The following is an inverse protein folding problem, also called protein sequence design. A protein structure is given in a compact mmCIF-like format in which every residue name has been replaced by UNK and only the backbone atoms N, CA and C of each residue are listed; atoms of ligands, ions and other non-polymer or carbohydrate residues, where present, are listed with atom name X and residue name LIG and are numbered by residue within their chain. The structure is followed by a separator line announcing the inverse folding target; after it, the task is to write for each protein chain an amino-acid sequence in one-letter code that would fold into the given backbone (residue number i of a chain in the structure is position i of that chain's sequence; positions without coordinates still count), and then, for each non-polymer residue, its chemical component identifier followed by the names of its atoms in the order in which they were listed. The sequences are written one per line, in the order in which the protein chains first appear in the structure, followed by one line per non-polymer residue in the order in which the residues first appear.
data_IF_533711405488
#
_entry.id   IF_533711405488
#
_cell.length_a   1.000
_cell.length_b   1.000
_cell.length_c   1.000
_cell.angle_alpha   90.00
_cell.angle_beta   90.00
_cell.angle_gamma   90.00
#
_symmetry.space_group_name_H-M   'P 1'
#
loop_
_entity.id
_entity.type
_entity.pdbx_description
1 polymer ?
#
# COMPACT_ATOMS: atom_id res chain seq x y z
N UNK A 1 -25.84 -6.32 -21.46
CA UNK A 1 -26.13 -5.90 -20.25
C UNK A 1 -24.57 -6.02 -19.78
N UNK A 2 -24.21 -4.67 -19.69
CA UNK A 2 -22.49 -4.45 -18.75
C UNK A 2 -22.57 -5.19 -17.71
N UNK A 3 -21.41 -5.67 -17.06
CA UNK A 3 -21.53 -6.74 -15.86
C UNK A 3 -21.32 -5.41 -14.57
N UNK A 4 -22.08 -4.71 -14.19
CA UNK A 4 -22.22 -4.22 -12.32
C UNK A 4 -20.53 -3.65 -11.92
N UNK A 5 -20.30 -2.73 -11.22
CA UNK A 5 -19.20 -2.63 -10.62
C UNK A 5 -19.28 -3.41 -9.42
N UNK A 6 -17.74 -4.05 -9.07
CA UNK A 6 -17.34 -5.58 -8.21
C UNK A 6 -16.61 -4.36 -7.24
N UNK A 7 -16.24 -3.09 -7.45
CA UNK A 7 -15.64 -2.19 -6.37
C UNK A 7 -15.54 -0.77 -7.15
N UNK A 8 -15.03 1.04 -6.28
CA UNK A 8 -15.32 1.79 -6.50
C UNK A 8 -13.43 1.61 -6.22
N UNK A 9 -12.96 2.75 -7.16
CA UNK A 9 -10.96 3.08 -7.12
C UNK A 9 -10.89 4.01 -8.49
N UNK A 10 -9.52 3.87 -8.23
CA UNK A 10 -9.05 4.63 -8.86
C UNK A 10 -8.04 4.10 -10.29
N UNK A 11 -7.95 4.05 -11.49
CA UNK A 11 -6.90 4.03 -12.50
C UNK A 11 -5.73 5.02 -12.27
N UNK A 12 -4.39 4.21 -11.65
CA UNK A 12 -3.32 5.49 -11.41
C UNK A 12 -2.52 5.82 -12.82
N UNK A 13 -1.90 7.01 -12.43
CA UNK A 13 -0.69 7.19 -13.53
C UNK A 13 0.40 8.06 -13.09
N UNK A 14 1.75 8.35 -13.53
CA UNK A 14 2.81 8.39 -12.73
C UNK A 14 2.92 9.78 -14.15
N UNK A 15 2.51 10.54 -13.29
CA UNK A 15 3.19 12.07 -14.48
C UNK A 15 4.49 12.59 -13.99
N UNK A 16 4.65 12.46 -12.97
CA UNK A 16 6.38 12.97 -12.07
C UNK A 16 7.52 12.00 -11.25
N UNK A 17 7.58 10.87 -12.26
CA UNK A 17 8.15 9.38 -11.90
C UNK A 17 9.39 10.22 -11.18
N UNK A 18 9.87 11.36 -11.65
CA UNK A 18 11.43 11.90 -11.02
C UNK A 18 11.04 12.10 -8.98
N UNK A 19 9.78 12.56 -9.14
CA UNK A 19 9.46 12.90 -7.63
C UNK A 19 9.12 11.55 -6.90
N UNK A 20 8.16 11.18 -7.72
CA UNK A 20 7.73 9.62 -6.61
C UNK A 20 9.17 8.87 -6.86
N UNK A 21 10.32 9.05 -7.55
CA UNK A 21 11.31 8.54 -7.17
C UNK A 21 12.18 9.24 -5.79
N UNK A 22 11.94 10.35 -5.49
CA UNK A 22 12.61 10.77 -4.48
C UNK A 22 11.71 10.09 -2.96
N UNK A 23 10.25 10.30 -3.36
CA UNK A 23 9.69 9.67 -2.09
C UNK A 23 9.83 8.46 -2.03
N UNK A 24 9.98 7.42 -2.69
CA UNK A 24 10.16 6.31 -2.78
C UNK A 24 11.81 5.90 -2.17
N UNK A 25 12.74 6.70 -2.57
CA UNK A 25 14.51 6.51 -2.08
C UNK A 25 14.14 7.00 -0.40
N UNK A 26 13.68 7.93 0.12
CA UNK A 26 13.43 8.41 1.19
C UNK A 26 12.88 7.27 1.81
N UNK A 27 11.70 6.36 1.60
CA UNK A 27 11.20 5.34 1.85
C UNK A 27 12.04 4.17 2.32
N UNK A 28 12.99 3.74 1.70
CA UNK A 28 13.87 2.85 0.97
C UNK A 28 15.20 2.89 2.47
N UNK A 29 15.45 4.26 2.47
CA UNK A 29 16.49 4.57 3.47
C UNK A 29 15.93 4.67 4.79
N UNK A 30 14.73 4.16 5.22
CA UNK A 30 14.54 4.04 6.31
C UNK A 30 13.36 5.26 6.53
N UNK A 31 13.38 6.68 5.75
CA UNK A 31 12.86 7.85 6.25
C UNK A 31 11.59 8.18 5.76
N UNK A 32 11.12 7.11 5.94
CA UNK A 32 9.68 6.94 5.47
C UNK A 32 8.64 8.25 5.72
N UNK A 33 8.76 8.63 7.33
CA UNK A 33 8.10 10.19 7.60
C UNK A 33 9.00 10.86 7.04
N UNK A 34 9.36 11.26 6.64
CA UNK A 34 10.39 12.23 5.76
C UNK A 34 9.25 12.57 4.52
N UNK A 35 9.26 11.32 3.89
CA UNK A 35 8.32 10.97 2.63
C UNK A 35 7.37 11.59 2.77
N UNK A 36 6.65 11.16 4.57
CA UNK A 36 5.57 11.84 4.22
C UNK A 36 5.15 13.46 4.82
N UNK A 37 6.11 13.77 5.21
CA UNK A 37 6.31 15.46 5.86
C UNK A 37 6.07 16.20 4.37
N UNK A 38 6.98 15.45 3.20
CA UNK A 38 7.17 16.05 1.59
C UNK A 38 5.84 16.26 1.32
N UNK A 39 4.82 15.30 1.53
CA UNK A 39 3.28 14.93 0.64
C UNK A 39 2.43 16.17 1.54
N UNK A 40 2.79 16.69 2.61
CA UNK A 40 2.01 17.63 3.28
C UNK A 40 2.88 19.19 2.74
N UNK A 41 4.13 19.05 2.31
CA UNK A 41 4.69 20.21 1.71
C UNK A 41 5.79 20.98 2.53
N UNK A 42 6.47 19.63 3.14
CA UNK A 42 7.23 19.96 3.95
C UNK A 42 8.45 19.59 3.23
N UNK A 43 9.47 20.84 3.07
CA UNK A 43 10.82 20.46 2.65
C UNK A 43 11.99 20.26 3.60
N UNK A 44 12.76 19.39 3.64
CA UNK A 44 13.58 18.79 4.42
C UNK A 44 15.09 19.15 3.65
N UNK A 45 16.07 18.56 4.00
CA UNK A 45 17.27 17.96 3.15
C UNK A 45 17.49 17.15 3.47
N UNK A 46 18.51 16.61 2.47
CA UNK A 46 18.31 15.05 2.10
C UNK A 46 18.93 14.46 3.38
N UNK A 47 18.96 13.14 3.73
CA UNK A 47 19.55 12.46 4.70
C UNK A 47 21.12 12.00 4.15
N UNK A 48 21.62 11.27 5.32
CA UNK A 48 22.79 11.27 4.95
C UNK A 48 22.82 9.71 5.87
N UNK A 49 23.15 8.89 4.91
CA UNK A 49 23.13 7.23 4.95
C UNK A 49 24.68 6.68 5.17
N UNK A 50 24.53 5.21 5.79
CA UNK A 50 25.92 4.31 5.44
C UNK A 50 26.44 4.22 4.26
N UNK A 51 27.55 4.18 3.51
CA UNK A 51 27.53 2.92 3.09
C UNK A 51 27.31 2.23 2.20
N UNK A 52 27.04 1.60 3.50
CA UNK A 52 26.78 -0.43 4.22
C UNK A 52 25.45 -0.36 3.39
N UNK A 53 24.49 0.60 3.86
CA UNK A 53 23.29 1.07 3.05
C UNK A 53 22.90 0.79 1.86
N UNK A 54 24.05 2.27 1.56
CA UNK A 54 23.90 2.69 -0.10
C UNK A 54 24.51 1.50 -1.04
N UNK A 55 25.34 0.24 -0.44
CA UNK A 55 25.66 -0.87 -1.32
C UNK A 55 24.58 -2.06 -0.98
N UNK A 56 23.88 -1.92 -0.13
CA UNK A 56 22.96 -2.92 0.06
C UNK A 56 21.35 -2.34 -0.90
N UNK A 57 21.47 -1.37 -0.89
CA UNK A 57 19.90 -0.83 -1.65
C UNK A 57 20.68 -0.69 -3.23
N UNK A 58 21.84 -0.68 -3.40
CA UNK A 58 22.20 -0.76 -5.28
C UNK A 58 21.51 -2.40 -5.50
N UNK A 59 22.43 -3.27 -4.91
CA UNK A 59 21.78 -4.92 -5.13
C UNK A 59 20.14 -5.15 -5.21
N UNK A 60 19.29 -4.34 -4.17
CA UNK A 60 18.05 -4.79 -3.95
C UNK A 60 17.47 -4.25 -5.12
N UNK A 61 17.86 -2.94 -5.23
CA UNK A 61 17.53 -2.41 -6.52
C UNK A 61 17.90 -3.01 -8.38
N UNK A 62 19.45 -3.69 -8.42
CA UNK A 62 19.42 -4.32 -9.45
C UNK A 62 19.63 -5.58 -9.61
N UNK A 63 18.91 -6.30 -8.92
CA UNK A 63 19.08 -7.52 -8.50
C UNK A 63 19.08 -8.55 -10.34
N UNK A 64 20.00 -9.76 -10.23
CA UNK A 64 20.42 -10.42 -11.52
C UNK A 64 19.35 -11.40 -11.84
N UNK A 65 18.94 -12.06 -10.80
CA UNK A 65 17.72 -13.08 -10.63
C UNK A 65 16.54 -12.67 -10.97
N UNK A 66 15.70 -13.44 -11.70
CA UNK A 66 14.19 -13.36 -12.02
C UNK A 66 13.18 -13.17 -10.61
N UNK A 67 13.66 -14.14 -9.58
CA UNK A 67 13.37 -14.05 -8.43
C UNK A 67 13.55 -12.27 -8.05
N UNK A 68 14.66 -11.88 -7.94
CA UNK A 68 14.87 -11.17 -7.21
C UNK A 68 14.29 -9.45 -7.88
N UNK A 69 14.69 -9.93 -9.24
CA UNK A 69 13.34 -8.73 -9.63
C UNK A 69 12.28 -8.37 -9.49
N UNK A 70 11.65 -9.56 -9.81
CA UNK A 70 9.81 -9.74 -9.22
C UNK A 70 9.97 -9.38 -7.46
N UNK A 71 10.73 -9.14 -6.66
CA UNK A 71 10.81 -8.86 -5.28
C UNK A 71 11.04 -7.54 -5.38
N UNK A 72 12.29 -7.01 -6.34
CA UNK A 72 12.11 -4.98 -6.16
C UNK A 72 10.91 -4.51 -6.84
N UNK A 73 10.43 -5.29 -7.86
CA UNK A 73 9.18 -4.70 -8.54
C UNK A 73 8.09 -4.65 -7.28
N UNK A 74 8.13 -5.50 -6.56
CA UNK A 74 6.91 -5.79 -5.34
C UNK A 74 6.87 -4.87 -4.79
N UNK A 75 8.34 -4.41 -3.77
CA UNK A 75 8.56 -3.72 -3.01
C UNK A 75 8.57 -2.12 -3.79
N UNK A 76 8.84 -1.68 -4.56
CA UNK A 76 8.82 -0.57 -4.78
C UNK A 76 6.96 -0.46 -5.32
N UNK A 77 6.57 -1.32 -6.13
CA UNK A 77 4.46 -0.93 -6.28
C UNK A 77 4.31 -1.17 -4.60
N UNK A 78 4.90 -1.47 -3.77
CA UNK A 78 4.16 -1.55 -2.46
C UNK A 78 4.05 0.26 -1.66
N UNK A 79 5.38 0.94 -1.89
CA UNK A 79 5.56 1.63 -1.67
C UNK A 79 5.20 3.07 -2.26
N UNK A 80 5.06 2.84 -4.12
CA UNK A 80 3.70 3.67 -4.48
C UNK A 80 2.30 3.78 -3.92
N UNK A 81 1.94 2.68 -4.19
CA UNK A 81 0.57 2.17 -3.06
C UNK A 81 0.44 3.26 -1.60
N UNK A 82 1.25 2.59 -0.93
CA UNK A 82 1.50 3.41 0.14
C UNK A 82 1.80 5.32 -0.22
N UNK A 83 2.67 5.59 -1.01
CA UNK A 83 2.54 7.15 -1.23
C UNK A 83 0.76 7.42 -1.86
N UNK A 84 0.64 6.82 -3.17
CA UNK A 84 -1.11 6.90 -3.69
C UNK A 84 -2.15 7.11 -2.38
N UNK A 85 -1.88 6.25 -1.28
CA UNK A 85 -2.69 6.33 0.03
C UNK A 85 -2.81 7.47 0.49
N UNK A 86 -1.33 7.70 1.23
CA UNK A 86 -1.14 9.04 1.13
C UNK A 86 -1.48 10.52 1.04
N UNK A 87 -1.38 10.69 -0.51
CA UNK A 87 -1.81 11.50 -0.94
C UNK A 87 -3.25 11.81 -1.06
N UNK A 88 -4.22 10.26 -0.95
CA UNK A 88 -5.41 10.35 -1.58
C UNK A 88 -5.95 10.50 0.12
N UNK A 89 -5.63 10.48 1.54
CA UNK A 89 -5.80 10.58 2.59
C UNK A 89 -6.58 11.82 3.15
N UNK A 90 -7.65 11.66 3.67
CA UNK A 90 -8.77 12.63 4.04
C UNK A 90 -8.60 13.34 5.15
N UNK A 91 -8.74 14.52 5.88
CA UNK A 91 -9.10 14.68 7.19
C UNK A 91 -8.03 14.01 8.19
N UNK A 92 -8.73 12.77 9.09
CA UNK A 92 -8.12 12.60 10.37
C UNK A 92 -7.81 11.14 10.13
N UNK A 93 -7.68 10.56 8.97
CA UNK A 93 -7.09 8.94 8.81
C UNK A 93 -5.58 9.03 8.96
N UNK A 94 -5.37 7.67 9.32
CA UNK A 94 -3.95 7.29 9.86
C UNK A 94 -3.36 5.76 8.85
N UNK A 95 -2.23 6.44 8.55
CA UNK A 95 -1.72 4.98 7.01
C UNK A 95 -0.50 4.59 8.34
N UNK A 96 -0.51 3.30 7.93
CA UNK A 96 0.98 2.69 8.61
C UNK A 96 2.22 3.10 7.95
N UNK A 97 3.04 3.27 8.23
CA UNK A 97 4.14 3.32 7.63
C UNK A 97 4.70 2.39 6.95
N UNK A 98 4.80 1.96 5.63
CA UNK A 98 5.36 1.15 4.38
C UNK A 98 6.09 0.08 5.50
N UNK A 99 6.21 -0.88 5.25
CA UNK A 99 7.35 -2.01 5.98
C UNK A 99 7.91 -2.10 5.01
N UNK A 100 9.13 -1.72 5.31
CA UNK A 100 10.43 -2.07 4.43
C UNK A 100 11.47 -3.57 4.56
N UNK A 101 10.31 -4.58 5.05
CA UNK A 101 10.97 -5.86 4.35
C UNK A 101 9.57 -6.50 3.94
N UNK A 102 9.93 -6.88 3.06
CA UNK A 102 8.83 -8.32 2.43
C UNK A 102 8.84 -9.50 3.31
N UNK A 103 7.60 -9.44 4.26
CA UNK A 103 7.28 -10.27 4.88
C UNK A 103 6.14 -11.04 4.78
N UNK A 104 6.85 -12.44 4.14
CA UNK A 104 6.03 -13.62 4.16
C UNK A 104 4.78 -14.25 4.62
N UNK A 105 4.65 -13.00 5.94
CA UNK A 105 2.84 -13.18 6.49
C UNK A 105 2.05 -12.05 7.03
N UNK A 106 2.73 -10.66 6.63
CA UNK A 106 2.20 -9.60 6.61
C UNK A 106 0.95 -8.87 6.60
N UNK A 107 0.56 -7.74 7.02
CA UNK A 107 -0.74 -7.42 6.09
C UNK A 107 0.11 -6.00 5.35
N UNK A 108 -0.17 -6.00 4.28
CA UNK A 108 0.63 -4.94 2.94
C UNK A 108 0.29 -3.68 3.56
N UNK A 109 -0.81 -3.24 4.28
CA UNK A 109 -0.69 -1.69 4.85
C UNK A 109 -2.11 -1.62 5.79
N UNK A 110 -2.37 -0.59 6.58
CA UNK A 110 -3.94 -0.29 7.25
C UNK A 110 -4.19 0.67 6.95
N UNK A 111 -5.21 1.58 7.18
CA UNK A 111 -5.36 2.87 6.98
C UNK A 111 -6.75 3.16 8.08
N UNK A 112 -6.79 3.86 9.52
CA UNK A 112 -7.79 3.74 10.15
C UNK A 112 -8.34 5.49 9.51
N UNK A 113 -9.63 5.03 10.56
CA UNK A 113 -10.60 6.53 9.93
C UNK A 113 -10.89 6.41 11.95
N UNK A 114 -10.96 7.54 12.34
CA UNK A 114 -11.54 7.82 13.77
C UNK A 114 -12.16 8.87 13.81
N UNK A 115 -13.50 9.10 14.63
CA UNK A 115 -14.06 10.28 14.95
C UNK A 115 -13.18 10.84 16.26
N UNK A 116 -12.52 12.14 15.53
CA UNK A 116 -12.01 12.49 16.24
C UNK A 116 -12.64 13.29 18.06
N UNK A 117 -13.58 13.59 17.84
CA UNK A 117 -14.36 14.38 19.14
C UNK A 117 -14.88 13.40 19.67
N UNK A 118 -14.95 11.73 20.00
CA UNK A 118 -15.78 10.64 20.57
C UNK A 118 -14.19 9.87 20.74
N UNK A 119 -13.07 9.48 19.81
CA UNK A 119 -12.11 9.16 19.41
C UNK A 119 -12.24 7.58 19.68
N UNK A 120 -13.36 7.58 18.62
CA UNK A 120 -13.94 6.16 18.23
C UNK A 120 -13.22 5.45 17.22
N UNK A 121 -12.73 4.60 17.50
CA UNK A 121 -12.67 3.51 15.46
C UNK A 121 -14.02 3.65 14.63
N UNK A 122 -13.92 3.77 13.58
CA UNK A 122 -14.86 4.04 12.80
C UNK A 122 -14.65 3.12 11.39
N UNK A 123 -13.71 3.36 11.17
CA UNK A 123 -13.59 2.50 9.84
C UNK A 123 -11.62 2.16 10.15
N UNK A 124 -11.60 0.69 9.72
CA UNK A 124 -9.99 -0.14 9.51
C UNK A 124 -10.19 -0.48 7.70
N UNK A 125 -9.31 -0.07 7.14
CA UNK A 125 -9.33 -0.05 5.81
C UNK A 125 -7.85 -1.13 5.78
N UNK A 126 -8.36 -2.41 5.07
CA UNK A 126 -6.87 -3.58 4.93
C UNK A 126 -6.26 -3.36 3.57
N UNK A 127 -5.22 -3.14 3.25
CA UNK A 127 -4.63 -3.14 1.52
C UNK A 127 -4.14 -4.33 1.52
N UNK A 128 -3.70 -4.99 -0.09
CA UNK A 128 -3.15 -5.71 -0.37
C UNK A 128 -3.15 -5.05 -1.69
N UNK A 129 -1.68 -5.45 -2.22
CA UNK A 129 -0.90 -4.84 -3.15
C UNK A 129 -0.07 -6.11 -3.67
N UNK A 130 -0.36 -6.31 -5.40
CA UNK A 130 0.06 -7.06 -6.35
C UNK A 130 0.99 -5.92 -7.77
N UNK A 131 1.96 -6.49 -7.61
CA UNK A 131 2.99 -5.98 -8.59
C UNK A 131 3.07 -7.87 -9.25
N UNK A 132 2.44 -7.49 -10.40
CA UNK A 132 2.03 -8.57 -11.30
C UNK A 132 2.04 -8.84 -12.71
N UNK A 133 2.06 -9.85 -13.80
CA UNK A 133 1.81 -9.77 -14.78
C UNK A 133 0.33 -10.43 -14.79
N UNK A 134 -0.17 -10.67 -13.65
CA UNK A 134 -0.72 -12.06 -13.77
C UNK A 134 -2.20 -11.61 -12.55
N UNK A 135 -2.73 -10.45 -12.70
CA UNK A 135 -3.15 -9.48 -11.88
C UNK A 135 -4.54 -10.22 -11.00
N UNK A 136 -5.32 -10.60 -12.11
CA UNK A 136 -6.95 -11.24 -12.48
C UNK A 136 -6.71 -12.50 -11.16
N UNK A 137 -5.23 -13.64 -11.64
CA UNK A 137 -5.43 -14.47 -11.00
C UNK A 137 -4.54 -14.18 -9.60
N UNK A 138 -3.86 -13.62 -9.54
CA UNK A 138 -3.20 -13.35 -7.79
C UNK A 138 -4.53 -12.23 -7.04
N UNK A 139 -5.35 -11.41 -8.09
CA UNK A 139 -6.54 -11.24 -7.14
C UNK A 139 -7.36 -11.80 -6.56
N UNK A 140 -7.62 -12.87 -7.56
CA UNK A 140 -8.22 -14.01 -7.14
C UNK A 140 -8.17 -15.12 -6.24
N UNK A 141 -6.91 -15.72 -6.18
CA UNK A 141 -6.19 -16.29 -5.32
C UNK A 141 -5.54 -16.08 -3.93
N UNK A 142 -4.77 -14.83 -3.61
CA UNK A 142 -4.50 -14.12 -2.62
C UNK A 142 -4.91 -12.87 -1.92
N UNK A 143 -5.67 -12.25 -2.99
CA UNK A 143 -5.77 -10.94 -2.20
C UNK A 143 -7.77 -11.34 -1.80
N UNK A 144 -8.67 -11.89 -2.39
CA UNK A 144 -9.36 -12.39 -2.12
C UNK A 144 -9.58 -13.56 -0.68
N UNK A 145 -8.46 -14.28 -0.58
CA UNK A 145 -8.45 -14.70 0.15
C UNK A 145 -7.66 -14.70 1.50
N UNK A 146 -6.96 -13.45 1.41
CA UNK A 146 -6.52 -12.59 2.68
C UNK A 146 -7.82 -11.65 3.10
N UNK A 147 -8.16 -10.90 2.48
CA UNK A 147 -9.65 -10.68 3.25
C UNK A 147 -10.14 -10.88 3.41
N UNK A 148 -10.85 -12.60 3.05
CA UNK A 148 -11.49 -13.53 3.53
C UNK A 148 -11.25 -14.03 4.99
N UNK A 149 -9.80 -14.31 5.31
CA UNK A 149 -8.87 -14.12 6.46
C UNK A 149 -9.15 -13.09 7.54
N UNK A 150 -8.86 -11.92 7.29
CA UNK A 150 -9.24 -10.88 7.94
C UNK A 150 -10.92 -10.71 8.46
N UNK A 151 -11.97 -11.04 7.85
CA UNK A 151 -13.55 -10.95 7.66
C UNK A 151 -13.38 -12.53 8.97
N UNK A 152 -12.87 -13.29 8.13
CA UNK A 152 -12.95 -14.57 9.56
C UNK A 152 -12.08 -14.59 10.95
N UNK A 153 -11.39 -13.20 11.14
CA UNK A 153 -10.49 -13.58 12.33
C UNK A 153 -9.53 -13.81 12.34
N UNK A 154 -9.16 -15.09 11.50
CA UNK A 154 -7.92 -15.82 11.06
C UNK A 154 -6.64 -14.64 11.46
N UNK A 155 -6.56 -13.43 11.28
CA UNK A 155 -5.65 -12.54 10.94
C UNK A 155 -5.77 -11.64 12.27
N UNK A 156 -6.42 -11.41 13.14
CA UNK A 156 -7.47 -10.70 13.86
C UNK A 156 -5.75 -10.76 15.01
N UNK A 157 -5.09 -10.75 15.04
CA UNK A 157 -3.75 -10.27 16.05
C UNK A 157 -2.65 -9.80 15.22
N UNK A 158 -2.77 -9.70 13.90
CA UNK A 158 -2.02 -8.85 12.83
C UNK A 158 -2.95 -7.51 12.47
N UNK A 159 -4.08 -7.52 12.61
CA UNK A 159 -5.29 -6.26 12.39
C UNK A 159 -4.76 -5.24 13.90
N UNK A 160 -5.17 -6.11 14.69
CA UNK A 160 -5.39 -5.73 16.26
C UNK A 160 -3.83 -4.89 15.94
N UNK A 161 -2.85 -5.29 16.19
CA UNK A 161 -1.74 -4.95 16.02
C UNK A 161 -0.85 -3.48 15.01
N UNK A 162 -1.41 -3.47 14.22
CA UNK A 162 -1.34 -2.93 12.83
C UNK A 162 -2.57 -1.36 13.49
N UNK A 163 -3.73 -1.80 13.55
CA UNK A 163 -4.69 -0.78 14.11
C UNK A 163 -4.22 -0.11 15.47
N UNK A 164 -3.74 -0.56 16.89
CA UNK A 164 -3.66 0.32 17.60
C UNK A 164 -2.30 0.76 18.09
N UNK A 165 -1.34 0.27 16.94
CA UNK A 165 -0.05 1.22 16.99
C UNK A 165 -0.33 2.72 16.19
N UNK A 166 -1.73 2.33 14.90
CA UNK A 166 -1.43 3.55 14.74
C UNK A 166 -2.87 4.77 15.43
N UNK A 167 -3.78 3.93 16.14
CA UNK A 167 -4.40 4.90 17.14
C UNK A 167 -3.32 5.32 18.66
N UNK A 168 -2.55 4.77 18.94
CA UNK A 168 -1.51 5.04 19.76
C UNK A 168 -0.48 6.40 19.22
N UNK A 169 -0.33 6.39 17.85
CA UNK A 169 0.06 7.42 17.25
C UNK A 169 -1.28 9.13 17.32
N UNK A 170 -2.34 8.68 17.37
CA UNK A 170 -3.26 9.26 17.74
C UNK A 170 -3.49 9.73 19.21
N UNK A 171 -2.92 9.27 19.96
CA UNK A 171 -3.12 10.20 21.51
C UNK A 171 -3.71 9.31 22.16
N UNK A 172 -4.73 7.98 21.40
CA UNK A 172 -5.17 6.92 22.65
C UNK A 172 -4.74 6.84 23.88
N UNK A 173 -5.35 6.86 25.13
CA UNK A 173 -4.85 6.27 26.23
C UNK A 173 -5.18 4.70 26.20
N UNK A 174 -5.03 3.73 27.35
CA UNK A 174 -4.69 2.19 27.28
C UNK A 174 -6.30 2.30 27.76
N UNK A 175 -7.11 2.52 28.08
CA UNK A 175 -8.71 2.44 28.30
C UNK A 175 -9.47 2.71 26.31
N UNK A 176 -8.85 3.82 26.02
CA UNK A 176 -9.74 4.30 24.14
C UNK A 176 -9.05 3.05 23.71
N UNK A 177 -7.84 2.57 23.24
CA UNK A 177 -7.13 0.94 22.75
C UNK A 177 -8.14 0.08 23.29
N UNK A 178 -8.33 -0.24 24.64
CA UNK A 178 -9.02 -1.42 24.85
C UNK A 178 -10.18 -0.96 24.15
N UNK A 179 -11.09 -0.24 23.80
CA UNK A 179 -12.27 0.13 23.65
C UNK A 179 -12.75 -0.18 21.86
N UNK A 180 -11.61 0.54 21.54
CA UNK A 180 -10.86 0.29 19.73
C UNK A 180 -10.50 -1.24 19.48
N UNK A 181 -9.71 -1.95 20.29
CA UNK A 181 -9.60 -3.24 19.80
C UNK A 181 -11.21 -4.01 19.87
N UNK A 182 -11.76 -3.71 21.08
CA UNK A 182 -13.14 -4.77 21.40
C UNK A 182 -13.74 -4.19 19.85
N UNK A 183 -14.25 -3.01 19.71
CA UNK A 183 -14.65 -2.70 18.28
C UNK A 183 -14.05 -3.29 16.95
N UNK A 184 -12.92 -3.20 16.82
CA UNK A 184 -12.25 -4.16 15.89
C UNK A 184 -12.66 -5.50 15.81
N UNK A 185 -12.71 -5.93 16.77
CA UNK A 185 -12.86 -7.54 16.72
C UNK A 185 -14.19 -7.71 16.97
N UNK A 186 -15.19 -6.97 17.03
CA UNK A 186 -16.84 -7.78 17.87
C UNK A 186 -17.80 -6.57 16.32
N UNK A 187 -17.14 -5.73 15.85
CA UNK A 187 -18.42 -4.65 15.13
C UNK A 187 -17.63 -4.98 13.69
N UNK A 188 -16.05 -5.11 13.46
CA UNK A 188 -15.63 -5.66 12.19
C UNK A 188 -15.50 -4.16 10.96
N UNK A 189 -15.49 -2.45 11.94
CA UNK A 189 -15.61 -1.56 10.60
C UNK A 189 -14.33 -1.55 9.48
N UNK A 190 -14.82 -2.97 8.95
CA UNK A 190 -13.80 -3.35 7.75
C UNK A 190 -14.25 -3.12 6.66
N UNK A 191 -13.06 -1.71 5.80
CA UNK A 191 -12.79 -2.01 4.52
C UNK A 191 -11.91 -2.75 3.59
N UNK A 192 -12.18 -2.92 2.32
CA UNK A 192 -10.72 -3.79 2.21
C UNK A 192 -10.39 -2.82 0.56
N UNK A 193 -9.24 -2.47 0.41
CA UNK A 193 -8.95 -2.32 -0.66
C UNK A 193 -7.30 -2.96 -1.71
N UNK A 194 -7.45 -3.35 -2.80
CA UNK A 194 -6.71 -4.42 -3.34
C UNK A 194 -6.43 -3.17 -4.67
N UNK A 195 -4.89 -2.79 -4.81
CA UNK A 195 -3.96 -2.06 -5.61
C UNK A 195 -3.17 -3.15 -6.58
N UNK A 196 -2.93 -3.14 -7.93
CA UNK A 196 -2.55 -4.29 -8.77
C UNK A 196 -1.97 -3.57 -9.55
N UNK A 197 -0.60 -3.67 -10.47
CA UNK A 197 -0.29 -3.60 -11.86
C UNK A 197 -1.16 -4.40 -12.43
N UNK A 198 -1.69 -3.57 -14.05
CA UNK A 198 -1.99 -4.42 -14.95
C UNK A 198 -1.67 -3.68 -16.22
N UNK A 199 -1.44 -4.89 -17.07
CA UNK A 199 -1.56 -4.47 -18.64
C UNK A 199 -2.00 -4.66 -19.74
N UNK A 200 -2.49 -3.88 -20.89
CA UNK A 200 -1.43 -3.01 -21.45
C UNK A 200 -2.18 -1.47 -20.84
N UNK A 201 -1.32 -0.39 -20.93
CA UNK A 201 -1.57 0.77 -20.31
C UNK A 201 -2.51 1.68 -20.65
N UNK A 202 -3.29 1.26 -21.83
CA UNK A 202 -4.70 1.30 -22.36
C UNK A 202 -5.57 0.31 -21.62
N UNK A 203 -6.15 0.41 -20.22
CA UNK A 203 -7.00 -0.29 -19.56
C UNK A 203 -8.64 -0.25 -19.53
N UNK A 204 -9.15 -0.52 -20.08
CA UNK A 204 -10.83 0.19 -20.09
C UNK A 204 -11.36 -0.30 -18.98
N UNK A 205 -12.21 0.36 -18.49
CA UNK A 205 -13.33 -0.45 -17.80
C UNK A 205 -14.23 -1.14 -17.48
N UNK A 206 -14.36 -1.83 -18.80
CA UNK A 206 -14.82 -3.58 -19.06
C UNK A 206 -13.62 -4.44 -18.53
N UNK A 207 -12.40 -4.28 -18.87
CA UNK A 207 -11.24 -5.29 -18.19
C UNK A 207 -10.83 -4.79 -16.49
N UNK A 208 -11.38 -3.43 -15.98
CA UNK A 208 -11.59 -3.34 -14.38
C UNK A 208 -12.81 -4.28 -13.88
N UNK A 209 -13.50 -4.10 -14.42
CA UNK A 209 -14.92 -4.70 -13.83
C UNK A 209 -14.60 -6.55 -13.92
N UNK A 210 -13.75 -6.99 -14.81
CA UNK A 210 -13.38 -8.43 -15.35
C UNK A 210 -12.36 -8.45 -14.44
N UNK A 211 -11.34 -8.04 -14.07
CA UNK A 211 -10.65 -7.77 -12.95
C UNK A 211 -10.77 -8.11 -11.55
N UNK A 212 -11.76 -7.28 -10.72
CA UNK A 212 -12.36 -7.44 -9.74
C UNK A 212 -13.28 -8.40 -9.50
N UNK A 213 -13.61 -8.81 -10.45
CA UNK A 213 -14.41 -10.08 -10.52
C UNK A 213 -14.66 -10.71 -9.38
N UNK A 214 -15.92 -11.27 -8.50
CA UNK A 214 -16.00 -11.93 -7.23
C UNK A 214 -16.14 -11.01 -6.16
N UNK A 215 -15.30 -9.95 -5.85
CA UNK A 215 -15.08 -9.36 -4.57
C UNK A 215 -16.30 -9.15 -3.71
N UNK A 216 -17.60 -9.08 -4.27
CA UNK A 216 -19.00 -8.74 -3.61
C UNK A 216 -18.72 -9.99 -3.11
N UNK A 217 -18.50 -11.30 -3.08
CA UNK A 217 -18.22 -12.71 -2.22
C UNK A 217 -17.59 -12.60 -1.36
N UNK A 218 -17.03 -11.29 -0.70
CA UNK A 218 -16.77 -10.68 0.89
C UNK A 218 -17.93 -10.30 1.38
N UNK A 219 -18.99 -9.86 0.81
CA UNK A 219 -19.89 -9.75 1.52
C UNK A 219 -20.06 -8.30 2.37
N UNK A 220 -19.29 -7.42 1.91
CA UNK A 220 -19.20 -6.08 2.26
C UNK A 220 -19.61 -5.05 1.39
N UNK A 221 -20.45 -4.38 1.65
CA UNK A 221 -21.04 -2.84 0.81
C UNK A 221 -19.98 -2.71 0.21
N UNK A 222 -20.62 -2.06 -1.38
CA UNK A 222 -19.83 -1.62 -2.57
C UNK A 222 -18.41 -0.22 -2.32
N UNK A 223 -18.82 0.65 -1.33
CA UNK A 223 -18.09 1.84 -0.41
C UNK A 223 -16.89 1.19 -0.07
N UNK A 224 -17.10 -0.23 0.46
CA UNK A 224 -15.84 -0.69 1.49
C UNK A 224 -14.97 -1.60 0.68
N UNK A 225 -15.27 -1.93 -1.05
CA UNK A 225 -14.39 -2.47 -1.42
C UNK A 225 -13.85 -1.62 -2.95
N UNK A 226 -12.39 -1.22 -2.64
CA UNK A 226 -11.13 -0.29 -2.85
C UNK A 226 -10.45 -1.37 -4.24
N UNK A 227 -10.96 -0.81 -5.28
CA UNK A 227 -10.06 -1.65 -6.27
C UNK A 227 -9.01 -1.00 -7.25
N UNK A 228 -7.77 -0.73 -6.94
CA UNK A 228 -6.50 0.62 -7.74
C UNK A 228 -6.19 -0.50 -8.60
N UNK A 229 -5.60 0.18 -10.13
CA UNK A 229 -5.30 -0.38 -11.28
C UNK A 229 -4.07 0.64 -10.93
N UNK A 230 -2.61 0.35 -11.82
CA UNK A 230 -1.23 0.75 -12.67
C UNK A 230 -1.31 0.32 -13.67
N UNK A 231 -1.96 0.92 -15.12
CA UNK A 231 -1.93 0.46 -16.03
C UNK A 231 -0.15 0.41 -16.64
N UNK A 232 0.14 -0.66 -16.96
CA UNK A 232 1.85 -0.40 -17.87
C UNK A 232 1.72 -1.45 -19.16
N UNK A 233 2.78 -0.97 -20.11
CA UNK A 233 2.71 -1.83 -20.97
C UNK A 233 3.62 -2.90 -21.05
N UNK A 234 4.80 -2.96 -20.21
CA UNK A 234 5.55 -4.19 -19.80
C UNK A 234 6.06 -3.50 -18.01
N UNK A 235 5.54 -4.26 -17.40
CA UNK A 235 5.03 -4.13 -15.98
C UNK A 235 6.95 -4.13 -15.34
N UNK A 236 7.84 -5.28 -15.80
CA UNK A 236 9.15 -5.25 -15.43
C UNK A 236 9.73 -4.47 -16.26
N UNK A 237 10.05 -4.30 -17.31
CA UNK A 237 10.96 -2.92 -17.74
C UNK A 237 10.16 -1.65 -17.31
N UNK A 238 9.07 -1.30 -16.72
CA UNK A 238 8.77 -0.20 -15.67
C UNK A 238 9.42 0.22 -14.56
N UNK A 239 9.67 -0.93 -14.16
CA UNK A 239 9.73 -0.81 -12.90
C UNK A 239 11.78 -1.00 -12.97
N UNK A 240 12.22 -1.86 -13.87
CA UNK A 240 13.51 -1.27 -14.35
C UNK A 240 14.00 0.00 -14.24
N UNK A 241 13.25 0.55 -15.07
CA UNK A 241 13.43 1.73 -14.78
C UNK A 241 13.35 2.79 -13.45
N UNK A 242 12.45 2.56 -13.61
CA UNK A 242 11.65 3.15 -12.24
C UNK A 242 12.94 2.97 -11.01
N UNK A 243 13.09 1.86 -11.07
CA UNK A 243 14.38 1.27 -9.86
C UNK A 243 15.78 2.20 -10.12
N UNK A 244 16.29 2.38 -11.44
CA UNK A 244 17.30 3.37 -11.85
C UNK A 244 16.96 4.72 -11.31
N UNK A 245 15.93 5.30 -11.57
CA UNK A 245 15.54 6.42 -10.94
C UNK A 245 15.77 6.82 -9.40
N UNK A 246 15.02 5.68 -8.78
CA UNK A 246 15.25 5.78 -7.47
C UNK A 246 16.57 5.91 -6.80
N UNK A 247 17.36 4.91 -7.63
CA UNK A 247 18.79 4.71 -7.38
C UNK A 247 19.40 6.33 -8.00
N UNK A 248 19.32 6.56 -8.28
CA UNK A 248 19.59 8.12 -8.68
C UNK A 248 19.41 8.99 -7.67
N UNK A 249 18.41 9.04 -7.17
CA UNK A 249 18.60 9.90 -5.75
C UNK A 249 19.08 9.38 -4.58
N UNK A 250 19.16 7.91 -4.20
CA UNK A 250 19.86 7.70 -3.09
C UNK A 250 21.24 7.79 -3.89
N UNK A 251 21.81 7.61 -4.48
CA UNK A 251 23.28 7.82 -5.01
C UNK A 251 23.50 9.00 -4.82
N UNK A 252 22.35 10.37 -4.31
CA UNK A 252 23.16 11.76 -3.97
C UNK A 252 23.03 11.95 -2.50
N UNK A 253 22.79 10.89 -2.04
CA UNK A 253 22.88 10.89 -0.58
C UNK A 253 24.06 10.89 -0.07
N UNK A 254 24.56 11.83 1.12
CA UNK A 254 26.08 11.96 1.94
C UNK A 254 26.64 11.06 2.94
N UNK A 255 27.32 10.14 2.63
CA UNK A 255 27.76 9.00 3.45
C UNK A 255 28.68 9.99 4.66
#
# INVERSE_FOLDING_TARGET
MSALPQCEGEQWSVDAPDDLAQLVALVLVGQAFHAALILVGTQLAPPKITAGLKDTLDKDLHPTTEKGIEHRDGLLFEIICWVAARKGKTGDEKIDNSHLKATNQGTDGVKITVDPATKTLTKATVYEYKCTIHARQKFQSQVLKSFREYISGKRDNQLAQAVLALLESYGFNGYELKTAYDTLIQTRPLAFEASLTVSPSQFPAAKCVALFKDYDSLQVALDKRGGNTLPLDDVRAWFADFADRVWARISTFDV
#
